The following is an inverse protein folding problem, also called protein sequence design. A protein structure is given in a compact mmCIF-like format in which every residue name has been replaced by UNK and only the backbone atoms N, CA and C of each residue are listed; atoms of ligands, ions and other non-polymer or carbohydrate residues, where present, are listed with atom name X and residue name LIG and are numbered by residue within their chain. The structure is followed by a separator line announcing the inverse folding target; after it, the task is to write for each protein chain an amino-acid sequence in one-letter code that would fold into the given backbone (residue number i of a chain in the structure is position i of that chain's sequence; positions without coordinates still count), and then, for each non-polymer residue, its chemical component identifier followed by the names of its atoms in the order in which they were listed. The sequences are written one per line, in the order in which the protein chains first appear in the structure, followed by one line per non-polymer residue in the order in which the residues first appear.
data_IF_728354705949
#
_entry.id   IF_728354705949
#
_cell.length_a   1.000
_cell.length_b   1.000
_cell.length_c   1.000
_cell.angle_alpha   90.00
_cell.angle_beta   90.00
_cell.angle_gamma   90.00
#
_symmetry.space_group_name_H-M   'P 1'
#
loop_
_entity.id
_entity.type
_entity.pdbx_description
1 polymer ?
#
# COMPACT_ATOMS: atom_id res chain seq x y z
N UNK A 1 -4.38 20.06 15.72
CA UNK A 1 -4.26 18.57 16.02
C UNK A 1 -4.03 17.72 14.71
N UNK A 2 -2.99 17.16 14.89
CA UNK A 2 -2.71 15.69 14.37
C UNK A 2 -3.98 14.49 14.55
N UNK A 3 -4.11 14.09 13.42
CA UNK A 3 -4.89 12.89 12.96
C UNK A 3 -4.25 11.90 14.18
N UNK A 4 -3.36 11.64 14.64
CA UNK A 4 -2.50 11.41 15.79
C UNK A 4 -3.45 11.14 17.07
N UNK A 5 -4.42 12.35 17.86
CA UNK A 5 -4.59 12.73 18.33
C UNK A 5 -5.99 12.63 18.61
N UNK A 6 -6.73 11.46 17.87
CA UNK A 6 -8.41 10.99 18.02
C UNK A 6 -8.34 10.03 19.22
N UNK A 7 -9.83 9.92 19.16
CA UNK A 7 -10.53 8.73 20.43
C UNK A 7 -10.13 7.13 19.79
N UNK A 8 -9.77 6.27 20.53
CA UNK A 8 -9.50 5.50 20.16
C UNK A 8 -10.33 4.30 19.53
N UNK A 9 -11.94 4.97 19.40
CA UNK A 9 -12.97 4.33 19.09
C UNK A 9 -13.26 4.52 17.36
N UNK A 10 -12.56 5.84 17.15
CA UNK A 10 -12.78 5.79 16.00
C UNK A 10 -11.72 5.22 15.03
N UNK A 11 -10.56 4.46 15.37
CA UNK A 11 -9.69 3.77 15.03
C UNK A 11 -10.67 2.39 14.66
N UNK A 12 -11.30 1.91 15.63
CA UNK A 12 -11.92 0.76 15.73
C UNK A 12 -13.04 0.87 14.91
N UNK A 13 -13.54 1.98 14.89
CA UNK A 13 -14.73 2.13 13.99
C UNK A 13 -14.28 1.97 12.08
N UNK A 14 -12.95 3.05 11.26
CA UNK A 14 -12.66 2.65 11.00
C UNK A 14 -11.59 1.07 10.38
N UNK A 15 -11.32 0.33 11.21
CA UNK A 15 -11.19 -0.96 11.15
C UNK A 15 -12.39 -1.79 10.99
N UNK A 16 -13.64 -1.41 11.48
CA UNK A 16 -14.53 -2.79 11.53
C UNK A 16 -15.44 -2.08 9.61
N UNK A 17 -15.22 -1.04 9.37
CA UNK A 17 -15.70 -0.63 8.18
C UNK A 17 -14.86 -1.10 6.94
N UNK A 18 -13.52 -1.30 7.19
CA UNK A 18 -12.73 -2.09 6.24
C UNK A 18 -12.71 -3.24 6.04
N UNK A 19 -12.98 -3.99 7.55
CA UNK A 19 -13.11 -5.23 7.47
C UNK A 19 -14.74 -5.95 6.81
N UNK A 20 -15.55 -4.81 6.70
CA UNK A 20 -16.82 -5.03 5.80
C UNK A 20 -16.50 -4.99 4.32
N UNK A 21 -15.33 -4.29 3.77
CA UNK A 21 -15.23 -4.59 2.75
C UNK A 21 -14.95 -5.55 1.90
N UNK A 22 -15.94 -6.23 0.73
CA UNK A 22 -15.57 -7.36 -0.25
C UNK A 22 -14.54 -7.49 -0.91
N UNK A 23 -13.20 -7.40 0.16
CA UNK A 23 -12.06 -7.49 -0.30
C UNK A 23 -11.41 -8.39 0.46
N UNK A 24 -9.81 -9.02 -0.39
CA UNK A 24 -9.27 -10.12 -0.19
C UNK A 24 -8.31 -9.42 1.36
N UNK A 25 -7.42 -9.85 2.08
CA UNK A 25 -6.65 -9.08 2.88
C UNK A 25 -5.55 -9.78 2.77
N UNK A 26 -4.19 -9.10 2.13
CA UNK A 26 -3.24 -9.92 2.22
C UNK A 26 -2.59 -9.72 3.18
N UNK A 27 -1.69 -10.90 4.17
CA UNK A 27 -1.44 -10.74 5.02
C UNK A 27 0.22 -10.72 4.26
N UNK A 28 1.53 -10.39 5.38
CA UNK A 28 2.81 -10.44 5.01
C UNK A 28 3.47 -12.13 5.29
N UNK A 29 4.20 -12.46 3.80
CA UNK A 29 4.63 -13.12 4.32
C UNK A 29 6.48 -13.15 3.41
N UNK A 30 7.42 -14.30 3.75
CA UNK A 30 8.87 -14.22 3.15
C UNK A 30 8.80 -14.22 2.19
N UNK A 31 8.28 -14.05 0.91
CA UNK A 31 8.60 -14.01 -0.41
C UNK A 31 7.59 -12.68 -0.58
N UNK A 32 6.66 -12.06 -0.19
CA UNK A 32 6.21 -10.77 -0.39
C UNK A 32 7.50 -10.03 0.39
N UNK A 33 8.07 -10.04 1.59
CA UNK A 33 9.11 -9.40 2.35
C UNK A 33 10.41 -9.42 1.49
N UNK A 34 10.47 -10.07 1.00
CA UNK A 34 11.88 -10.12 -0.07
C UNK A 34 11.86 -9.51 -1.12
N UNK A 35 10.87 -9.29 -1.81
CA UNK A 35 10.19 -8.10 -2.93
C UNK A 35 10.43 -6.58 -2.73
N UNK A 36 9.57 -6.61 -1.45
CA UNK A 36 9.14 -5.20 -0.60
C UNK A 36 11.14 -4.69 -0.39
N UNK A 37 11.29 -5.65 -0.05
CA UNK A 37 13.15 -5.06 0.70
C UNK A 37 13.86 -4.65 -0.72
N UNK A 38 13.34 -6.02 -1.69
CA UNK A 38 14.17 -5.60 -3.16
C UNK A 38 13.40 -3.99 -4.03
N UNK A 39 12.32 -3.67 -3.50
CA UNK A 39 12.13 -2.34 -3.99
C UNK A 39 12.55 -1.21 -3.09
N UNK A 40 12.33 -1.51 -1.70
CA UNK A 40 12.51 -0.29 -0.47
C UNK A 40 13.86 0.18 -0.61
N UNK A 41 15.01 -0.85 -1.43
CA UNK A 41 16.18 -0.54 -1.75
C UNK A 41 16.73 -0.13 -3.13
N UNK A 42 16.17 -0.40 -4.00
CA UNK A 42 15.98 0.07 -5.51
C UNK A 42 15.12 1.91 -5.26
N UNK A 43 14.19 1.96 -4.45
CA UNK A 43 13.42 3.24 -4.66
C UNK A 43 13.59 3.81 -3.25
N UNK A 44 12.76 5.52 -3.73
CA UNK A 44 12.98 5.99 -2.22
C UNK A 44 11.42 5.84 -1.79
N UNK A 45 10.81 4.72 -1.78
CA UNK A 45 9.58 4.72 -0.98
C UNK A 45 9.82 4.67 0.51
N UNK A 46 8.73 5.15 0.75
CA UNK A 46 8.77 4.31 2.23
C UNK A 46 8.18 2.82 2.45
N UNK A 47 8.34 2.23 4.00
CA UNK A 47 8.72 1.26 3.99
C UNK A 47 7.00 0.54 4.00
N UNK A 48 5.89 1.15 3.80
CA UNK A 48 4.93 1.01 3.70
C UNK A 48 4.54 0.47 2.31
N UNK A 49 5.21 1.98 1.51
CA UNK A 49 4.73 1.73 0.38
C UNK A 49 4.79 0.82 -0.84
N UNK A 50 6.49 0.17 0.24
CA UNK A 50 7.38 -0.67 -0.69
C UNK A 50 6.54 -2.09 -0.77
N UNK A 51 5.78 -2.49 0.36
CA UNK A 51 4.97 -3.65 0.78
C UNK A 51 3.71 -3.52 -0.06
N UNK A 52 3.04 -2.57 -0.47
CA UNK A 52 2.24 -1.88 -1.39
C UNK A 52 2.47 -2.38 -2.65
N UNK A 53 3.57 -2.06 -2.79
CA UNK A 53 3.84 -1.98 -4.67
C UNK A 53 4.64 -3.81 -4.88
N UNK A 54 4.94 -4.11 -3.74
CA UNK A 54 5.50 -5.43 -3.60
C UNK A 54 3.90 -6.81 -4.06
N UNK A 55 3.00 -6.05 -3.24
CA UNK A 55 1.68 -7.19 -3.01
C UNK A 55 1.25 -6.93 -4.43
N UNK A 56 1.41 -5.67 -4.85
CA UNK A 56 0.86 -5.87 -6.48
C UNK A 56 1.51 -6.43 -7.65
N UNK A 57 3.45 -5.99 -7.24
CA UNK A 57 3.90 -6.85 -8.07
C UNK A 57 3.72 -8.63 -8.37
N UNK A 58 3.80 -9.30 -6.62
CA UNK A 58 3.49 -10.71 -6.41
C UNK A 58 2.48 -11.20 -7.44
N UNK A 59 1.22 -10.39 -7.33
CA UNK A 59 -0.06 -10.65 -7.55
C UNK A 59 -0.21 -10.43 -8.91
N UNK A 60 0.55 -9.59 -9.56
CA UNK A 60 0.58 -8.88 -10.76
C UNK A 60 -0.70 -8.15 -11.17
N UNK A 61 -1.27 -7.80 -10.00
CA UNK A 61 -2.10 -6.87 -9.69
C UNK A 61 -1.61 -5.12 -10.53
N UNK A 62 -2.93 -4.45 -10.57
CA UNK A 62 -2.67 -2.88 -10.83
C UNK A 62 -3.03 -2.30 -9.86
N UNK A 63 -1.88 -1.17 -9.44
CA UNK A 63 -1.75 -0.53 -7.91
C UNK A 63 -2.65 0.76 -8.26
N UNK A 64 -3.66 0.92 -7.34
CA UNK A 64 -4.56 1.85 -7.57
C UNK A 64 -4.07 2.67 -6.53
N UNK A 65 -3.75 4.38 -6.85
CA UNK A 65 -2.73 5.37 -6.12
C UNK A 65 -3.44 6.90 -6.23
N UNK A 66 -3.29 7.53 -5.37
CA UNK A 66 -3.18 9.35 -5.76
C UNK A 66 -2.09 9.63 -5.15
N UNK A 67 -0.65 8.49 -5.11
CA UNK A 67 0.42 9.42 -4.29
C UNK A 67 1.03 9.28 -5.91
N UNK A 68 2.16 10.06 -5.81
CA UNK A 68 3.00 10.38 -7.19
C UNK A 68 4.07 9.30 -6.73
N UNK A 69 4.51 9.59 -5.73
CA UNK A 69 6.00 8.33 -4.97
C UNK A 69 5.89 7.13 -6.08
N UNK A 70 4.29 6.48 -6.58
CA UNK A 70 4.53 5.30 -6.70
C UNK A 70 4.99 5.55 -8.50
N UNK A 71 5.17 6.49 -8.55
CA UNK A 71 5.55 7.14 -10.60
C UNK A 71 7.10 6.35 -10.90
N UNK A 72 8.12 5.98 -9.47
CA UNK A 72 9.11 5.84 -9.34
C UNK A 72 9.42 4.16 -9.54
N UNK A 73 8.20 3.40 -9.81
CA UNK A 73 7.96 2.10 -9.71
C UNK A 73 7.17 1.64 -10.81
N UNK A 74 7.14 2.23 -11.46
CA UNK A 74 6.15 2.44 -12.73
C UNK A 74 6.58 0.73 -14.20
N UNK A 75 7.86 0.79 -14.52
CA UNK A 75 8.51 -0.01 -14.98
C UNK A 75 8.37 -1.66 -14.60
N UNK A 76 8.10 -1.60 -12.69
CA UNK A 76 8.15 -2.98 -12.26
C UNK A 76 6.38 -2.97 -11.97
N UNK A 77 5.80 -1.88 -11.83
CA UNK A 77 4.70 -2.38 -11.33
C UNK A 77 3.49 -1.92 -12.17
N UNK A 78 2.24 -2.50 -12.49
CA UNK A 78 1.52 -1.54 -13.67
C UNK A 78 0.66 -0.86 -12.20
N UNK A 79 0.69 0.77 -12.71
CA UNK A 79 0.00 1.53 -11.85
C UNK A 79 -1.81 2.13 -12.45
N UNK A 80 -2.27 2.38 -11.23
CA UNK A 80 -3.67 2.89 -11.68
C UNK A 80 -3.72 4.51 -11.08
N UNK A 81 -3.12 5.24 -11.69
CA UNK A 81 -3.12 6.63 -10.89
C UNK A 81 -4.90 6.70 -10.77
N UNK A 82 -5.22 7.75 -9.86
CA UNK A 82 -6.92 8.45 -9.29
C UNK A 82 -6.01 10.31 -9.28
N UNK A 83 -7.07 10.54 -10.10
CA UNK A 83 -6.84 12.61 -10.03
C UNK A 83 -5.87 12.99 -8.61
N UNK A 84 -4.70 13.28 -8.66
CA UNK A 84 -3.92 13.82 -7.73
C UNK A 84 -5.08 15.14 -6.98
N UNK A 85 -4.97 15.17 -5.54
CA UNK A 85 -5.20 16.08 -5.01
C UNK A 85 -4.31 17.72 -4.83
#
# INVERSE_FOLDING_TARGET
MTLQERDPQEACARCNLMAQLAVERIESSPELGLIAGELKAAHHLSFADAWIAATAKFHQARLVHTDPEFEQVQDEVTLLPLPYK
#
